data_IF_585950055087
#
_entry.id   IF_585950055087
#
_cell.length_a   1.000
_cell.length_b   1.000
_cell.length_c   1.000
_cell.angle_alpha   90.00
_cell.angle_beta   90.00
_cell.angle_gamma   90.00
#
_symmetry.space_group_name_H-M   'P 1'
#
loop_
_entity.id
_entity.type
_entity.pdbx_description
1 polymer ?
#
# COMPACT_ATOMS: atom_id res chain seq x y z
N UNK A 1 10.91 21.45 -14.23
CA UNK A 1 10.45 21.29 -12.73
C UNK A 1 11.11 19.85 -12.33
N UNK A 2 12.03 20.05 -10.91
CA UNK A 2 12.63 18.71 -10.41
C UNK A 2 11.14 18.02 -10.22
N UNK A 3 11.27 16.81 -10.60
CA UNK A 3 9.85 15.71 -10.10
C UNK A 3 10.47 15.80 -8.59
N UNK A 4 8.89 15.87 -8.12
CA UNK A 4 8.89 15.10 -6.30
C UNK A 4 9.81 14.04 -6.48
N UNK A 5 10.01 13.89 -5.73
CA UNK A 5 10.71 12.47 -5.22
C UNK A 5 8.90 11.47 -5.05
N UNK A 6 9.11 10.90 -6.16
CA UNK A 6 8.11 9.78 -6.82
C UNK A 6 7.49 9.09 -5.89
N UNK A 7 5.90 9.28 -5.11
CA UNK A 7 5.29 7.96 -4.04
C UNK A 7 4.79 7.18 -4.95
N UNK A 8 5.62 6.02 -5.34
CA UNK A 8 5.51 4.81 -6.42
C UNK A 8 4.22 3.95 -5.64
N UNK A 9 3.20 4.03 -6.55
CA UNK A 9 2.06 2.83 -6.54
C UNK A 9 2.28 1.98 -6.86
N UNK A 10 2.58 0.74 -6.15
CA UNK A 10 2.58 -0.52 -6.85
C UNK A 10 1.38 -1.17 -7.55
N UNK A 11 1.39 -1.32 -9.16
CA UNK A 11 -0.05 -1.80 -9.58
C UNK A 11 0.66 -3.44 -9.43
N UNK A 12 -0.46 -4.38 -8.48
CA UNK A 12 -0.32 -5.66 -8.58
C UNK A 12 0.05 -6.64 -9.68
N UNK A 13 0.61 -7.76 -9.20
CA UNK A 13 0.97 -8.70 -10.64
C UNK A 13 -0.59 -9.56 -10.39
N UNK A 14 -1.00 -9.84 -9.60
CA UNK A 14 -2.36 -10.11 -8.97
C UNK A 14 -3.77 -9.58 -10.22
N UNK A 15 -3.14 -8.71 -10.63
CA UNK A 15 -4.12 -7.56 -11.39
C UNK A 15 -4.43 -8.64 -13.24
N UNK A 16 -3.43 -8.98 -13.51
CA UNK A 16 -3.30 -9.31 -14.67
C UNK A 16 -4.21 -11.31 -14.74
N UNK A 17 -4.18 -11.51 -13.46
CA UNK A 17 -5.11 -12.99 -13.60
C UNK A 17 -6.57 -12.28 -12.69
N UNK A 18 -6.86 -11.52 -12.84
CA UNK A 18 -8.09 -10.83 -11.98
C UNK A 18 -9.24 -10.98 -13.10
N UNK A 19 -10.34 -11.61 -12.96
CA UNK A 19 -11.42 -11.89 -13.53
C UNK A 19 -12.08 -10.75 -13.99
N UNK A 20 -12.35 -10.05 -12.73
CA UNK A 20 -13.04 -8.62 -12.90
C UNK A 20 -12.63 -7.54 -13.76
N UNK A 21 -11.17 -7.65 -14.12
CA UNK A 21 -10.33 -6.84 -14.79
C UNK A 21 -10.48 -7.56 -16.02
N UNK A 22 -10.24 -8.87 -16.67
CA UNK A 22 -10.29 -9.29 -17.50
C UNK A 22 -11.95 -9.40 -18.26
N UNK A 23 -12.67 -8.75 -17.65
CA UNK A 23 -14.05 -8.63 -18.11
C UNK A 23 -14.17 -7.34 -19.21
N UNK A 24 -13.61 -6.24 -18.65
CA UNK A 24 -13.58 -5.00 -19.03
C UNK A 24 -13.47 -4.79 -20.17
N UNK A 25 -14.04 -3.74 -21.20
CA UNK A 25 -13.37 -3.65 -21.88
C UNK A 25 -12.08 -2.90 -22.27
N UNK A 26 -10.87 -3.24 -23.23
CA UNK A 26 -9.54 -2.55 -23.17
C UNK A 26 -9.27 -1.12 -23.13
N UNK A 27 -10.62 -0.21 -24.00
CA UNK A 27 -10.07 1.21 -22.60
C UNK A 27 -10.30 1.02 -21.16
N UNK A 28 -11.06 0.57 -20.60
CA UNK A 28 -10.97 0.33 -19.46
C UNK A 28 -10.19 -0.66 -18.44
N UNK A 29 -9.45 -1.19 -19.29
CA UNK A 29 -8.08 -1.96 -19.02
C UNK A 29 -6.99 -0.77 -18.97
N UNK A 30 -6.76 -0.16 -19.86
CA UNK A 30 -5.74 0.96 -19.72
C UNK A 30 -5.97 1.94 -18.91
N UNK A 31 -7.47 2.43 -18.62
CA UNK A 31 -7.21 3.73 -17.59
C UNK A 31 -7.21 3.01 -16.44
N UNK A 32 -7.72 1.89 -15.56
CA UNK A 32 -8.01 1.27 -14.67
C UNK A 32 -6.54 1.65 -13.88
N UNK A 33 -5.27 1.04 -14.49
CA UNK A 33 -3.69 1.13 -13.76
C UNK A 33 -3.20 2.50 -13.74
N UNK A 34 -4.15 3.38 -14.75
CA UNK A 34 -3.53 5.09 -14.71
C UNK A 34 -4.19 5.80 -14.13
N UNK A 35 -5.28 5.25 -13.58
CA UNK A 35 -6.35 5.77 -12.30
C UNK A 35 -5.16 5.57 -10.90
N UNK A 36 -5.12 3.99 -10.92
CA UNK A 36 -4.53 3.74 -9.67
C UNK A 36 -2.89 4.13 -9.15
N UNK A 37 -2.34 5.00 -10.28
CA UNK A 37 -0.44 5.30 -9.85
C UNK A 37 -1.24 6.33 -9.37
N UNK A 38 -2.29 7.17 -9.92
CA UNK A 38 -2.87 8.88 -9.39
C UNK A 38 -3.35 8.93 -8.17
N UNK A 39 -3.62 7.75 -7.56
CA UNK A 39 -4.73 7.86 -6.14
C UNK A 39 -3.41 8.74 -5.22
N UNK A 40 -4.18 9.02 -4.43
CA UNK A 40 -3.57 9.39 -3.03
C UNK A 40 -3.10 8.39 -2.05
N UNK A 41 -2.76 8.36 -0.55
CA UNK A 41 -2.39 7.52 0.22
C UNK A 41 -3.34 6.66 0.61
N UNK A 42 -4.69 7.64 0.58
CA UNK A 42 -6.19 6.38 0.72
C UNK A 42 -6.66 5.51 -0.25
N UNK A 43 -6.35 5.84 -1.59
CA UNK A 43 -6.84 5.07 -2.42
C UNK A 43 -7.84 5.68 -3.34
N UNK A 44 -7.81 7.21 -2.97
CA UNK A 44 -8.95 8.01 -3.72
C UNK A 44 -8.16 8.86 -5.11
N UNK A 45 -8.91 9.19 -6.00
CA UNK A 45 -8.60 10.56 -6.88
C UNK A 45 -10.22 11.09 -7.41
N UNK A 46 -9.42 12.01 -8.20
CA UNK A 46 -10.65 13.15 -8.94
C UNK A 46 -11.70 11.67 -9.54
N UNK A 47 -12.97 11.84 -9.57
CA UNK A 47 -13.80 11.20 -10.07
C UNK A 47 -14.73 12.51 -11.97
N UNK A 48 -13.80 13.38 -11.86
CA UNK A 48 -13.89 14.79 -12.74
C UNK A 48 -13.55 13.78 -13.71
N UNK A 49 -14.56 13.86 -15.14
CA UNK A 49 -13.84 13.72 -15.89
C UNK A 49 -12.51 14.10 -17.12
N UNK A 50 -12.37 15.47 -17.14
CA UNK A 50 -11.29 16.48 -17.23
C UNK A 50 -10.31 16.13 -16.30
N UNK A 51 -10.60 16.14 -15.58
CA UNK A 51 -9.27 16.09 -14.30
C UNK A 51 -8.56 14.82 -14.75
N UNK A 52 -9.37 13.48 -14.96
CA UNK A 52 -9.00 11.92 -15.05
C UNK A 52 -8.28 12.39 -16.24
N UNK A 53 -9.32 12.90 -17.23
CA UNK A 53 -8.21 13.10 -18.90
C UNK A 53 -6.63 13.75 -18.73
N UNK A 54 -7.22 14.57 -18.53
CA UNK A 54 -5.71 15.48 -18.28
C UNK A 54 -4.67 14.71 -16.82
N UNK A 55 -4.79 13.81 -16.11
CA UNK A 55 -3.75 13.52 -14.89
C UNK A 55 -3.37 12.22 -15.41
N UNK A 56 -4.48 11.56 -15.75
CA UNK A 56 -4.11 9.78 -15.78
C UNK A 56 -3.45 9.39 -17.43
N UNK A 57 -4.66 10.11 -18.36
CA UNK A 57 -4.70 9.57 -20.01
C UNK A 57 -4.02 10.74 -20.60
N UNK A 58 -3.52 11.88 -20.79
CA UNK A 58 -3.73 13.12 -21.39
C UNK A 58 -3.14 12.92 -22.64
N UNK A 59 -2.36 12.21 -23.22
CA UNK A 59 -1.99 11.81 -24.32
C UNK A 59 -2.01 10.76 -25.42
N UNK A 60 -3.60 10.05 -24.18
CA UNK A 60 -4.05 8.73 -24.95
C UNK A 60 -5.84 9.32 -25.51
N UNK A 61 -5.15 9.12 -27.05
CA UNK A 61 -6.47 9.93 -27.84
C UNK A 61 -7.60 9.29 -27.97
N UNK A 62 -7.72 8.14 -27.50
CA UNK A 62 -8.53 6.93 -28.07
C UNK A 62 -9.47 6.97 -26.54
N UNK A 63 -9.49 7.57 -25.22
CA UNK A 63 -10.38 7.67 -24.47
C UNK A 63 -10.16 9.66 -24.09
N UNK A 64 -11.61 9.63 -24.57
CA UNK A 64 -12.32 10.99 -24.28
C UNK A 64 -12.72 10.88 -23.25
N UNK A 65 -12.86 12.54 -22.53
CA UNK A 65 -13.80 12.85 -21.27
C UNK A 65 -15.05 12.37 -21.30
N UNK A 66 -15.77 12.99 -22.30
CA UNK A 66 -17.14 12.02 -22.63
C UNK A 66 -17.17 10.94 -22.64
N UNK A 67 -16.04 9.80 -22.94
CA UNK A 67 -16.31 8.59 -22.39
C UNK A 67 -16.10 8.25 -21.02
N UNK A 68 -15.47 8.34 -20.17
CA UNK A 68 -14.14 8.15 -19.14
C UNK A 68 -15.69 7.82 -18.58
N UNK A 69 -17.09 8.89 -17.92
CA UNK A 69 -18.10 8.28 -17.38
C UNK A 69 -18.55 6.74 -17.48
N UNK A 70 -18.59 6.45 -18.95
CA UNK A 70 -18.97 5.15 -18.89
C UNK A 70 -17.99 4.00 -18.76
N UNK A 71 -16.54 4.26 -19.32
CA UNK A 71 -15.60 3.28 -18.63
C UNK A 71 -15.64 2.93 -17.28
N UNK A 72 -16.34 4.39 -16.32
CA UNK A 72 -15.94 4.39 -14.47
C UNK A 72 -17.13 3.56 -14.30
N UNK A 73 -18.56 3.30 -14.71
CA UNK A 73 -19.54 3.05 -14.76
C UNK A 73 -19.42 1.57 -15.04
N UNK A 74 -18.20 0.77 -15.56
CA UNK A 74 -18.08 -0.62 -15.96
C UNK A 74 -17.19 -0.76 -15.15
N UNK A 75 -16.18 0.06 -14.86
CA UNK A 75 -15.31 -0.94 -13.43
C UNK A 75 -15.84 -0.43 -12.24
N UNK A 76 -17.16 0.01 -11.87
CA UNK A 76 -18.10 0.25 -11.08
C UNK A 76 -18.45 -1.05 -10.73
N UNK A 77 -19.88 -1.73 -11.63
CA UNK A 77 -20.46 -2.21 -11.88
C UNK A 77 -19.35 -4.22 -11.36
N UNK A 78 -18.13 -4.10 -11.88
CA UNK A 78 -17.15 -4.66 -11.94
C UNK A 78 -16.85 -5.09 -10.45
N UNK A 79 -16.69 -4.20 -9.66
CA UNK A 79 -16.26 -3.87 -8.19
C UNK A 79 -15.21 -3.77 -8.42
N UNK A 80 -14.47 -3.38 -9.51
CA UNK A 80 -12.79 -2.94 -9.03
C UNK A 80 -13.03 -1.38 -8.42
N UNK A 81 -13.78 -0.69 -8.65
CA UNK A 81 -14.11 0.79 -7.65
C UNK A 81 -14.92 1.59 -7.38
N UNK A 82 -15.45 2.31 -6.35
CA UNK A 82 -16.86 2.86 -6.10
C UNK A 82 -16.65 4.27 -6.83
N UNK A 83 -17.51 4.26 -7.64
CA UNK A 83 -17.68 6.03 -7.46
C UNK A 83 -18.65 6.92 -7.20
N UNK A 84 -18.09 8.16 -6.10
CA UNK A 84 -19.29 8.85 -5.32
C UNK A 84 -18.75 10.06 -5.29
N UNK A 85 -20.34 10.78 -4.55
CA UNK A 85 -19.88 12.32 -4.78
C UNK A 85 -19.96 12.62 -3.21
N UNK A 86 -19.56 13.21 -3.19
CA UNK A 86 -19.43 14.35 -1.64
C UNK A 86 -20.17 15.66 -1.94
N UNK A 87 -20.38 16.09 -0.90
CA UNK A 87 -20.75 17.92 -0.79
C UNK A 87 -20.05 18.96 -1.75
N UNK A 88 -18.57 18.92 -1.77
CA UNK A 88 -17.52 19.20 -2.23
C UNK A 88 -16.79 18.86 -3.90
N UNK A 89 -17.08 17.55 -3.87
CA UNK A 89 -16.24 16.85 -5.13
C UNK A 89 -16.70 15.29 -5.40
N UNK A 90 -16.73 15.31 -6.77
CA UNK A 90 -16.90 13.74 -7.02
C UNK A 90 -15.59 13.23 -7.19
N UNK A 91 -15.68 11.97 -6.70
CA UNK A 91 -14.43 10.89 -6.28
C UNK A 91 -14.50 9.75 -6.15
N UNK A 92 -13.05 8.81 -6.75
CA UNK A 92 -13.21 7.52 -7.05
C UNK A 92 -12.61 6.85 -5.83
N UNK A 93 -13.14 5.73 -5.52
CA UNK A 93 -12.44 4.71 -4.17
C UNK A 93 -11.96 3.58 -4.62
N UNK A 94 -10.38 3.29 -5.01
CA UNK A 94 -10.01 1.92 -5.29
C UNK A 94 -10.51 1.23 -4.24
N UNK A 95 -10.74 -0.25 -4.45
CA UNK A 95 -11.72 -1.01 -3.76
C UNK A 95 -10.12 -1.59 -2.48
N UNK A 96 -9.68 -2.53 -3.73
CA UNK A 96 -8.56 -3.36 -3.08
C UNK A 96 -7.26 -2.47 -2.69
N UNK A 97 -7.48 -1.24 -2.51
CA UNK A 97 -6.51 0.00 -2.27
C UNK A 97 -5.53 -0.73 -0.78
N UNK A 98 -6.03 -0.86 0.26
CA UNK A 98 -5.25 -1.17 1.70
C UNK A 98 -4.97 -2.83 1.36
N UNK A 99 -5.74 -3.92 0.62
CA UNK A 99 -5.32 -5.25 0.29
C UNK A 99 -3.99 -5.33 -0.37
N UNK A 100 -3.76 -4.21 -1.50
CA UNK A 100 -2.92 -4.51 -2.80
C UNK A 100 -1.61 -3.58 -2.13
N UNK A 101 -1.81 -2.14 -1.72
CA UNK A 101 -0.87 -1.09 -1.34
C UNK A 101 -0.67 -1.58 0.18
N UNK A 102 1.26 -1.62 0.23
CA UNK A 102 1.24 -1.67 1.71
C UNK A 102 2.27 -0.49 2.16
N UNK A 103 1.44 0.03 2.26
CA UNK A 103 2.66 1.57 2.24
C UNK A 103 3.04 1.65 3.97
N UNK A 104 4.08 2.15 4.04
CA UNK A 104 4.43 2.89 5.43
C UNK A 104 4.11 3.97 6.03
N UNK A 105 3.69 4.58 5.36
CA UNK A 105 3.35 6.14 5.45
C UNK A 105 1.77 6.56 4.65
N UNK A 106 0.88 6.46 5.45
CA UNK A 106 -0.56 7.40 4.53
C UNK A 106 -0.81 8.90 5.34
N UNK A 107 -1.11 9.49 4.20
CA UNK A 107 -1.75 10.78 4.49
C UNK A 107 -2.74 10.75 4.03
N UNK A 108 -3.88 11.58 5.31
CA UNK A 108 -5.39 12.00 5.26
C UNK A 108 -5.55 12.25 3.60
N UNK A 109 -6.97 11.96 2.88
CA UNK A 109 -7.19 12.31 1.55
C UNK A 109 -7.72 13.50 1.70
N UNK A 110 -7.65 14.40 0.46
CA UNK A 110 -8.49 15.85 0.75
C UNK A 110 -10.08 15.38 -0.18
N UNK A 111 -10.29 13.98 -0.52
CA UNK A 111 -11.51 13.62 -0.13
C UNK A 111 -12.10 13.05 0.39
N UNK A 112 -13.27 13.19 1.19
CA UNK A 112 -14.44 12.20 2.18
C UNK A 112 -14.09 10.96 1.79
N UNK A 113 -13.98 9.69 2.56
CA UNK A 113 -14.54 8.65 2.26
C UNK A 113 -15.67 8.23 1.85
N UNK A 114 -15.97 7.35 1.10
CA UNK A 114 -17.23 6.84 0.83
C UNK A 114 -18.11 5.88 2.11
N UNK A 115 -19.49 6.12 1.98
CA UNK A 115 -19.86 5.24 3.16
C UNK A 115 -19.39 4.33 3.72
N UNK A 116 -19.14 3.78 4.51
CA UNK A 116 -18.49 2.35 5.15
C UNK A 116 -16.86 2.07 5.11
N UNK A 117 -16.18 3.08 4.40
CA UNK A 117 -14.67 3.22 4.32
C UNK A 117 -14.44 3.94 5.86
N UNK A 118 -13.16 3.41 6.30
CA UNK A 118 -12.16 3.67 7.55
C UNK A 118 -10.96 3.69 6.76
N UNK A 119 -10.58 5.12 7.14
CA UNK A 119 -9.28 5.58 6.17
C UNK A 119 -8.23 5.00 7.90
N UNK A 120 -6.87 4.50 6.72
CA UNK A 120 -5.47 4.52 7.54
C UNK A 120 -4.60 5.37 7.60
N UNK A 121 -4.34 5.99 8.79
CA UNK A 121 -3.87 6.96 9.03
C UNK A 121 -2.51 6.64 9.89
N UNK A 122 -1.02 7.43 9.07
CA UNK A 122 -0.05 7.13 9.89
C UNK A 122 1.12 8.08 8.74
N UNK A 123 0.96 9.43 9.43
CA UNK A 123 1.91 10.59 9.06
C UNK A 123 2.41 11.79 10.11
N UNK A 124 3.06 12.09 9.34
CA UNK A 124 4.16 13.48 10.17
C UNK A 124 3.32 14.59 9.88
N UNK A 125 2.35 15.10 10.56
CA UNK A 125 1.93 16.42 10.53
C UNK A 125 2.84 17.71 10.99
N UNK A 126 3.54 17.34 11.81
CA UNK A 126 5.19 18.28 12.22
C UNK A 126 6.34 17.09 12.25
N UNK A 127 7.08 17.81 11.48
CA UNK A 127 8.82 17.23 11.40
C UNK A 127 8.56 15.95 12.80
N UNK A 128 8.15 15.94 14.40
CA UNK A 128 8.51 15.61 15.76
C UNK A 128 7.01 14.90 16.39
N UNK A 129 6.10 14.88 15.06
CA UNK A 129 5.06 14.02 15.32
C UNK A 129 4.51 12.84 14.26
N UNK A 130 3.87 12.01 15.14
CA UNK A 130 3.21 10.69 14.26
C UNK A 130 2.10 10.28 14.70
N UNK A 131 1.13 11.19 13.82
CA UNK A 131 -0.80 10.50 14.25
C UNK A 131 -0.43 9.11 13.50
N UNK A 132 -1.49 8.39 13.94
CA UNK A 132 -1.65 7.32 13.47
C UNK A 132 -2.41 6.58 14.09
N UNK A 133 -3.71 6.42 13.60
CA UNK A 133 -5.49 6.07 13.42
C UNK A 133 -5.17 5.19 12.79
N UNK A 134 -6.40 4.22 13.10
CA UNK A 134 -7.14 2.47 12.37
C UNK A 134 -5.84 2.18 11.53
N UNK A 135 -4.50 2.00 11.92
CA UNK A 135 -3.58 1.64 10.69
C UNK A 135 -2.99 0.22 11.92
N UNK A 136 -2.96 -0.74 10.59
CA UNK A 136 -3.13 -1.95 11.24
C UNK A 136 -1.50 -2.44 11.60
N UNK A 137 -1.43 -3.26 12.74
CA UNK A 137 0.13 -3.87 13.49
C UNK A 137 0.51 -4.36 12.01
N UNK A 138 1.78 -3.70 11.96
CA UNK A 138 2.71 -4.55 10.69
C UNK A 138 2.59 -5.89 10.25
N UNK A 139 2.12 -6.10 8.95
CA UNK A 139 2.35 -7.87 9.14
C UNK A 139 1.18 -8.32 9.02
N UNK A 140 -0.15 -8.03 9.51
CA UNK A 140 -1.51 -8.60 9.01
C UNK A 140 -2.40 -7.88 8.07
N UNK A 141 -3.14 -8.81 7.33
CA UNK A 141 -3.77 -8.46 6.25
C UNK A 141 -5.18 -7.99 7.37
N UNK A 142 -5.47 -6.97 6.57
CA UNK A 142 -6.72 -6.12 6.64
C UNK A 142 -7.85 -6.46 7.31
N UNK A 143 -8.52 -7.62 6.65
CA UNK A 143 -9.57 -8.72 6.35
C UNK A 143 -9.94 -9.47 7.67
N UNK A 144 -8.39 -9.76 9.02
CA UNK A 144 -8.44 -9.97 10.08
C UNK A 144 -8.57 -9.09 11.63
N UNK A 145 -9.13 -7.76 11.26
CA UNK A 145 -9.06 -6.72 12.62
C UNK A 145 -10.43 -6.82 13.21
N UNK A 146 -10.91 -7.55 13.91
CA UNK A 146 -11.59 -7.86 15.09
C UNK A 146 -11.72 -6.33 16.05
N UNK A 147 -12.65 -6.07 16.23
CA UNK A 147 -12.92 -4.80 17.25
C UNK A 147 -12.66 -4.77 18.47
N UNK A 148 -11.30 -4.62 18.54
CA UNK A 148 -11.41 -5.20 20.69
C UNK A 148 -11.12 -3.16 21.01
N UNK A 149 -11.76 -3.04 21.92
CA UNK A 149 -11.26 -1.70 22.54
C UNK A 149 -10.07 -2.25 23.89
N UNK A 150 -9.24 -1.75 23.82
CA UNK A 150 -8.20 -1.85 24.82
C UNK A 150 -8.62 -0.83 25.91
N UNK A 151 -8.52 -1.60 27.18
CA UNK A 151 -8.67 -0.67 28.39
C UNK A 151 -7.25 0.11 28.96
N UNK A 152 -7.85 1.39 29.08
CA UNK A 152 -6.74 2.53 29.41
C UNK A 152 -6.88 1.85 30.78
N UNK A 153 -5.42 1.16 31.02
CA UNK A 153 -4.47 1.39 32.42
C UNK A 153 -3.15 0.41 32.63
N UNK A 154 -1.86 0.95 33.15
CA UNK A 154 -0.66 0.24 33.35
C UNK A 154 -1.13 -0.24 34.88
N UNK A 155 -1.18 -1.39 35.38
CA UNK A 155 -0.50 -1.18 36.42
C UNK A 155 0.69 -1.17 36.79
N UNK A 156 1.55 -0.53 37.04
CA UNK A 156 2.74 -0.30 38.01
C UNK A 156 3.10 -1.30 38.92
N UNK A 157 3.56 -2.23 39.30
CA UNK A 157 4.49 -3.35 40.14
C UNK A 157 3.88 -4.63 39.99
N UNK A 158 4.95 -5.13 39.60
CA UNK A 158 5.33 -6.62 39.79
C UNK A 158 6.66 -7.11 39.18
N UNK A 159 7.90 -6.01 39.43
CA UNK A 159 9.13 -6.51 39.12
C UNK A 159 9.75 -6.92 40.94
N UNK A 160 10.01 -8.44 40.97
CA UNK A 160 10.24 -9.10 41.55
C UNK A 160 10.10 -10.30 41.84
N UNK A 161 11.12 -11.01 41.51
CA UNK A 161 11.17 -12.52 41.64
C UNK A 161 10.84 -13.14 40.71
N UNK A 162 11.42 -13.59 39.31
CA UNK A 162 12.04 -14.48 39.13
C UNK A 162 13.99 -14.49 38.36
N UNK A 163 14.90 -14.44 39.54
CA UNK A 163 16.53 -14.85 38.90
C UNK A 163 16.13 -16.88 38.19
N UNK A 164 16.34 -17.00 37.32
CA UNK A 164 17.12 -18.13 36.74
C UNK A 164 17.39 -17.96 35.50
N UNK A 165 18.96 -17.40 35.40
CA UNK A 165 20.51 -18.22 34.50
C UNK A 165 19.67 -18.37 33.46
N UNK A 166 20.81 -17.61 32.23
CA UNK A 166 21.36 -18.23 30.86
C UNK A 166 22.25 -16.84 30.57
N UNK A 167 23.59 -17.19 30.38
CA UNK A 167 25.05 -17.34 29.98
C UNK A 167 24.95 -15.89 28.53
N UNK A 168 25.88 -14.71 29.31
CA UNK A 168 25.87 -14.07 28.00
C UNK A 168 26.66 -14.32 26.56
N UNK A 169 26.15 -14.18 25.73
CA UNK A 169 27.20 -14.43 24.51
C UNK A 169 28.15 -13.18 24.41
N UNK A 170 29.17 -13.46 24.66
CA UNK A 170 30.83 -13.14 24.62
C UNK A 170 32.25 -13.91 24.01
N UNK A 171 31.62 -15.28 23.13
CA UNK A 171 32.47 -15.96 22.68
C UNK A 171 31.89 -16.70 21.31
N UNK A 172 32.25 -15.90 20.63
CA UNK A 172 31.74 -16.84 19.17
C UNK A 172 32.47 -15.64 17.90
N UNK A 173 33.27 -15.19 18.62
CA UNK A 173 34.24 -14.66 17.36
C UNK A 173 35.91 -14.89 17.62
N UNK A 174 36.10 -16.11 16.95
CA UNK A 174 37.62 -16.53 16.98
C UNK A 174 37.84 -18.39 16.39
N UNK A 175 36.80 -19.01 15.40
CA UNK A 175 36.72 -19.78 14.74
C UNK A 175 36.80 -19.88 13.37
N UNK A 176 36.35 -18.94 13.11
CA UNK A 176 36.01 -18.61 11.48
C UNK A 176 37.06 -18.49 10.61
N UNK A 177 38.37 -17.82 11.42
CA UNK A 177 39.56 -17.70 10.36
C UNK A 177 40.81 -18.57 9.93
N UNK A 178 40.44 -20.00 10.18
CA UNK A 178 41.36 -20.87 9.65
C UNK A 178 41.28 -21.57 8.74
N UNK A 179 40.26 -21.59 7.60
CA UNK A 179 39.71 -22.04 6.72
C UNK A 179 40.15 -21.41 5.22
N UNK A 180 40.87 -20.41 4.88
CA UNK A 180 41.62 -20.47 3.89
C UNK A 180 42.90 -20.11 3.75
N UNK A 181 44.02 -21.17 3.47
CA UNK A 181 45.28 -21.04 3.29
C UNK A 181 45.65 -22.08 2.86
N UNK A 182 45.71 -22.71 1.39
CA UNK A 182 46.88 -23.58 1.09
C UNK A 182 47.08 -24.86 1.25
N UNK A 183 46.78 -25.72 -0.21
CA UNK A 183 47.01 -27.00 0.13
C UNK A 183 46.52 -27.77 -0.79
N UNK A 184 46.85 -27.50 -2.32
CA UNK A 184 46.72 -28.48 -3.34
C UNK A 184 47.89 -29.04 -3.85
N UNK A 185 48.23 -30.34 -3.22
CA UNK A 185 49.18 -31.48 -3.65
C UNK A 185 48.90 -32.29 -4.23
N UNK A 186 49.02 -32.20 -5.64
CA UNK A 186 49.50 -33.85 -6.68
C UNK A 186 48.85 -34.66 -7.01
N UNK A 187 49.21 -34.88 -8.04
CA UNK A 187 48.53 -36.28 -9.12
C UNK A 187 48.60 -36.09 -10.51
N UNK A 188 49.38 -36.20 -11.67
CA UNK A 188 50.24 -36.94 -12.43
C UNK A 188 49.25 -37.54 -13.28
N UNK A 189 49.36 -37.26 -14.77
CA UNK A 189 48.98 -38.53 -15.78
C UNK A 189 48.11 -38.93 -16.52
N UNK A 190 47.95 -39.36 -17.56
CA UNK A 190 48.96 -39.20 -18.56
C UNK A 190 48.89 -38.05 -20.20
#
# INVERSE_FOLDING_TARGET
MRRAVARGRIVPQSLSTDPRYGRLPLKAQVLYPLLWINCDDQGRVSGDPDEIKYAACPSIKEITAEEIPALLQQMETGGMLKVYTTSNAKAIQMLDWWEEQKLQWAYPSRYLPPEGWTDHLRFHPTPTEIITENWPPSGQPSSKLLPSPLPKELPSKLQSEVSQTLPTEKEKEKEEEKEKEGGRGKGKLP
#
